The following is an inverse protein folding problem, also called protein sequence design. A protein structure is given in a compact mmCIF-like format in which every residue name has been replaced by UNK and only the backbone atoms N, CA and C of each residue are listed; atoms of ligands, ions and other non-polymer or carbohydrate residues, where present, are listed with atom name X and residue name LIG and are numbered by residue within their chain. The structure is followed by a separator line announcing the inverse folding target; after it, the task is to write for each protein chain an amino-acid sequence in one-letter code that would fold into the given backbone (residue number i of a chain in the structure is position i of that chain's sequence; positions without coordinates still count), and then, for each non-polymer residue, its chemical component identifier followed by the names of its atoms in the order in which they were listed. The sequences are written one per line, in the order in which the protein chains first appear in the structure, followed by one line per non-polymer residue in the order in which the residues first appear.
data_IF_184747521815
#
_entry.id   IF_184747521815
#
_cell.length_a   1.000
_cell.length_b   1.000
_cell.length_c   1.000
_cell.angle_alpha   90.00
_cell.angle_beta   90.00
_cell.angle_gamma   90.00
#
_symmetry.space_group_name_H-M   'P 1'
#
loop_
_entity.id
_entity.type
_entity.pdbx_description
1 polymer ?
#
# COMPACT_ATOMS: atom_id res chain seq x y z
N UNK A 1 -43.35 2.31 -17.72
CA UNK A 1 -41.68 2.64 -17.16
C UNK A 1 -41.12 1.48 -16.70
N UNK A 2 -39.78 1.26 -17.60
CA UNK A 2 -38.78 0.11 -18.40
C UNK A 2 -38.51 0.13 -16.82
N UNK A 3 -38.09 -1.00 -15.33
CA UNK A 3 -37.39 -0.83 -14.77
C UNK A 3 -35.62 -1.15 -15.38
N UNK A 4 -35.02 0.05 -15.70
CA UNK A 4 -33.88 -0.25 -15.74
C UNK A 4 -32.59 -1.25 -14.34
N UNK A 5 -32.67 -2.50 -15.46
CA UNK A 5 -32.07 -3.46 -14.39
C UNK A 5 -30.57 -2.92 -14.26
N UNK A 6 -30.33 -2.11 -13.29
CA UNK A 6 -29.11 -1.98 -12.65
C UNK A 6 -28.20 -2.95 -12.53
N UNK A 7 -27.50 -3.36 -13.42
CA UNK A 7 -26.15 -4.54 -13.22
C UNK A 7 -25.46 -4.04 -12.51
N UNK A 8 -24.91 -4.89 -11.54
CA UNK A 8 -23.90 -4.66 -10.62
C UNK A 8 -22.82 -4.70 -11.17
N UNK A 9 -22.11 -3.56 -11.15
CA UNK A 9 -20.43 -2.97 -11.90
C UNK A 9 -19.69 -4.53 -11.86
N UNK A 10 -19.30 -5.25 -12.70
CA UNK A 10 -18.23 -5.88 -13.09
C UNK A 10 -16.82 -4.95 -12.96
N UNK A 11 -15.77 -5.27 -12.00
CA UNK A 11 -14.51 -4.67 -12.19
C UNK A 11 -13.24 -5.58 -12.49
N UNK A 12 -12.41 -4.85 -12.68
CA UNK A 12 -11.13 -5.91 -13.02
C UNK A 12 -10.22 -4.86 -12.37
N UNK A 13 -9.19 -5.47 -11.70
CA UNK A 13 -8.13 -4.37 -11.43
C UNK A 13 -6.67 -5.52 -11.46
N UNK A 14 -6.02 -4.84 -12.63
CA UNK A 14 -4.90 -5.39 -12.59
C UNK A 14 -3.77 -4.81 -12.48
N UNK A 15 -2.53 -5.64 -12.01
CA UNK A 15 -1.51 -5.39 -11.28
C UNK A 15 -0.39 -6.00 -12.07
N UNK A 16 0.46 -4.69 -12.30
CA UNK A 16 2.21 -5.47 -12.58
C UNK A 16 3.34 -6.70 -11.79
N UNK A 17 3.07 -7.96 -12.28
CA UNK A 17 3.10 -8.90 -11.24
C UNK A 17 4.52 -9.07 -11.62
N UNK A 18 5.61 -8.58 -11.53
CA UNK A 18 6.81 -8.39 -11.26
C UNK A 18 7.03 -9.60 -10.74
N UNK A 19 6.85 -10.57 -10.12
CA UNK A 19 7.50 -11.77 -8.83
C UNK A 19 7.29 -12.67 -10.21
N UNK A 20 6.93 -12.70 -11.05
CA UNK A 20 7.00 -14.06 -11.95
C UNK A 20 8.42 -13.71 -12.77
N UNK A 21 8.63 -12.74 -13.04
CA UNK A 21 9.58 -12.49 -14.31
C UNK A 21 10.61 -12.58 -13.25
N UNK A 22 11.28 -11.76 -12.37
CA UNK A 22 12.42 -11.66 -11.94
C UNK A 22 12.77 -11.70 -10.34
N UNK A 23 12.29 -12.93 -9.81
CA UNK A 23 12.06 -13.32 -8.64
C UNK A 23 12.16 -11.97 -7.40
N UNK A 24 11.80 -10.89 -7.96
CA UNK A 24 11.82 -9.90 -7.01
C UNK A 24 10.05 -9.51 -6.61
N UNK A 25 9.89 -9.84 -6.00
CA UNK A 25 8.56 -9.61 -5.77
C UNK A 25 8.06 -8.08 -5.17
N UNK A 26 6.85 -7.46 -6.19
CA UNK A 26 6.80 -6.41 -5.50
C UNK A 26 5.42 -6.77 -5.16
N UNK A 27 5.48 -7.51 -3.81
CA UNK A 27 4.22 -8.10 -2.83
C UNK A 27 3.21 -6.65 -2.67
N UNK A 28 3.52 -5.72 -2.58
CA UNK A 28 2.70 -4.59 -2.12
C UNK A 28 1.54 -4.60 -3.04
N UNK A 29 1.92 -4.32 -4.58
CA UNK A 29 0.84 -4.11 -5.58
C UNK A 29 -0.37 -5.12 -5.80
N UNK A 30 0.73 -6.58 -5.38
CA UNK A 30 -0.35 -7.45 -5.98
C UNK A 30 -1.32 -8.03 -4.24
N UNK A 31 -0.73 -7.66 -3.34
CA UNK A 31 -1.56 -7.74 -1.52
C UNK A 31 -2.28 -6.69 -1.99
N UNK A 32 -2.19 -4.96 -2.10
CA UNK A 32 -2.85 -3.87 -2.41
C UNK A 32 -4.77 -3.95 -3.25
N UNK A 33 -4.23 -4.87 -4.87
CA UNK A 33 -5.15 -5.44 -5.35
C UNK A 33 -6.02 -6.56 -4.63
N UNK A 34 -5.43 -7.07 -4.09
CA UNK A 34 -6.64 -8.42 -3.81
C UNK A 34 -7.06 -8.16 -2.46
N UNK A 35 -6.38 -7.06 -1.26
CA UNK A 35 -7.50 -6.67 -0.51
C UNK A 35 -8.55 -5.54 -0.80
N UNK A 36 -8.29 -4.79 -1.78
CA UNK A 36 -9.24 -4.10 -2.41
C UNK A 36 -10.15 -5.06 -3.22
N UNK A 37 -10.15 -5.87 -3.69
CA UNK A 37 -11.10 -6.88 -4.30
C UNK A 37 -11.57 -7.29 -2.87
N UNK A 38 -11.10 -7.86 -1.97
CA UNK A 38 -11.72 -7.95 -0.66
C UNK A 38 -12.85 -7.10 -0.41
N UNK A 39 -12.42 -6.10 0.06
CA UNK A 39 -13.30 -5.53 0.56
C UNK A 39 -14.55 -5.14 -0.51
N UNK A 40 -14.17 -4.77 -1.61
CA UNK A 40 -15.28 -4.68 -2.77
C UNK A 40 -16.17 -5.81 -2.99
N UNK A 41 -15.91 -6.70 -2.81
CA UNK A 41 -16.27 -7.92 -2.88
C UNK A 41 -17.27 -8.18 -1.84
N UNK A 42 -16.96 -7.83 -0.37
CA UNK A 42 -17.98 -7.66 0.72
C UNK A 42 -18.66 -7.07 0.34
N UNK A 43 -18.87 -5.84 -0.31
CA UNK A 43 -19.90 -5.00 -0.35
C UNK A 43 -20.37 -5.48 -1.35
N UNK A 44 -20.84 -6.39 -2.00
CA UNK A 44 -21.22 -7.03 -3.13
C UNK A 44 -21.03 -6.29 -4.64
N UNK A 45 -19.52 -6.47 -4.76
CA UNK A 45 -19.36 -5.65 -6.47
C UNK A 45 -18.52 -7.41 -7.34
N UNK A 46 -18.73 -7.04 -8.40
CA UNK A 46 -18.00 -8.32 -9.08
C UNK A 46 -16.99 -8.08 -9.47
N UNK A 47 -15.67 -8.44 -8.91
CA UNK A 47 -14.17 -8.44 -8.73
C UNK A 47 -13.45 -9.28 -9.55
N UNK A 48 -12.55 -8.69 -10.19
CA UNK A 48 -11.15 -9.83 -10.73
C UNK A 48 -9.99 -9.24 -10.60
N UNK A 49 -9.07 -10.46 -10.52
CA UNK A 49 -7.64 -9.69 -10.27
C UNK A 49 -6.81 -10.58 -11.22
N UNK A 50 -6.25 -9.21 -11.90
CA UNK A 50 -5.75 -9.79 -13.20
C UNK A 50 -3.92 -9.61 -13.40
N UNK A 51 -3.35 -10.60 -12.55
CA UNK A 51 -1.76 -9.94 -12.27
C UNK A 51 -1.03 -10.03 -14.19
N UNK A 52 -0.91 -9.02 -14.63
CA UNK A 52 -0.30 -9.01 -15.72
C UNK A 52 1.40 -8.91 -16.05
N UNK A 53 2.03 -8.92 -16.71
CA UNK A 53 3.44 -8.28 -16.87
C UNK A 53 3.88 -7.59 -17.54
N UNK A 54 2.62 -7.51 -19.23
CA UNK A 54 2.93 -7.07 -20.05
C UNK A 54 1.73 -6.62 -20.20
N UNK A 55 1.81 -5.13 -21.05
CA UNK A 55 0.61 -4.66 -21.89
C UNK A 55 -0.14 -5.55 -22.86
N UNK A 56 0.68 -6.77 -23.28
CA UNK A 56 0.09 -8.20 -24.41
C UNK A 56 -0.62 -8.65 -23.42
N UNK A 57 -0.47 -9.14 -21.86
CA UNK A 57 -1.34 -10.08 -21.31
C UNK A 57 -2.42 -9.00 -21.07
N UNK A 58 -2.29 -7.99 -21.05
CA UNK A 58 -3.73 -7.10 -20.80
C UNK A 58 -4.92 -7.02 -22.00
N UNK A 59 -4.15 -6.90 -22.83
CA UNK A 59 -5.01 -6.96 -24.45
C UNK A 59 -5.45 -8.65 -24.58
N UNK A 60 -4.63 -9.57 -24.65
CA UNK A 60 -5.12 -10.85 -24.01
C UNK A 60 -6.44 -10.97 -23.07
N UNK A 61 -5.95 -11.09 -22.02
CA UNK A 61 -7.33 -10.83 -21.25
C UNK A 61 -8.49 -9.59 -21.72
N UNK A 62 -8.43 -8.53 -22.10
CA UNK A 62 -9.65 -7.88 -22.86
C UNK A 62 -10.09 -8.64 -24.37
N UNK A 63 -9.14 -9.11 -25.05
CA UNK A 63 -10.48 -9.81 -25.95
C UNK A 63 -10.49 -11.18 -26.09
N UNK A 64 -10.36 -12.25 -24.66
CA UNK A 64 -10.87 -13.08 -23.69
C UNK A 64 -12.73 -12.38 -23.21
N UNK A 65 -12.38 -11.17 -22.52
CA UNK A 65 -13.25 -10.45 -22.26
C UNK A 65 -14.58 -10.29 -23.29
N UNK A 66 -13.98 -9.82 -24.42
CA UNK A 66 -14.87 -9.49 -25.68
C UNK A 66 -15.89 -10.41 -26.30
N UNK A 67 -14.80 -11.42 -25.74
CA UNK A 67 -15.31 -12.86 -26.85
C UNK A 67 -16.13 -13.32 -25.95
N UNK A 68 -16.30 -12.90 -24.41
CA UNK A 68 -16.94 -14.01 -23.86
C UNK A 68 -18.78 -13.08 -23.71
N UNK A 69 -18.46 -11.86 -24.21
CA UNK A 69 -19.59 -11.05 -24.14
C UNK A 69 -20.96 -11.83 -25.17
N UNK A 70 -20.72 -12.97 -25.79
CA UNK A 70 -21.13 -13.22 -26.20
C UNK A 70 -21.81 -14.57 -25.76
N UNK A 71 -21.87 -15.08 -24.85
CA UNK A 71 -22.09 -15.69 -24.14
C UNK A 71 -23.60 -15.70 -23.39
N UNK A 72 -24.92 -16.45 -23.16
CA UNK A 72 -25.52 -16.56 -22.57
C UNK A 72 -25.22 -16.42 -21.33
N UNK A 73 -25.88 -15.11 -20.04
CA UNK A 73 -25.87 -14.18 -18.60
C UNK A 73 -24.48 -14.24 -18.46
N UNK A 74 -23.43 -13.66 -19.38
CA UNK A 74 -22.00 -13.14 -19.22
C UNK A 74 -22.31 -11.38 -18.64
N UNK A 75 -21.94 -11.04 -17.39
CA UNK A 75 -21.60 -9.77 -17.19
C UNK A 75 -20.76 -9.21 -17.79
N UNK A 76 -20.81 -8.27 -18.62
CA UNK A 76 -19.93 -7.42 -19.07
C UNK A 76 -19.15 -6.48 -18.08
N UNK A 77 -17.37 -6.39 -18.35
CA UNK A 77 -16.61 -5.83 -17.48
C UNK A 77 -17.02 -4.30 -17.90
N UNK A 78 -17.44 -3.59 -16.85
CA UNK A 78 -17.69 -1.99 -16.89
C UNK A 78 -16.06 -1.54 -16.17
N UNK A 79 -15.97 -1.82 -15.53
CA UNK A 79 -14.47 -0.78 -14.75
C UNK A 79 -13.18 -1.62 -15.04
N UNK A 80 -12.21 -0.93 -15.52
CA UNK A 80 -10.87 -1.56 -15.02
C UNK A 80 -9.93 -0.40 -14.88
N UNK A 81 -9.32 -0.86 -13.59
CA UNK A 81 -8.53 -0.32 -12.33
C UNK A 81 -7.11 -0.82 -13.14
N UNK A 82 -6.10 -0.15 -13.28
CA UNK A 82 -4.75 -0.51 -13.46
C UNK A 82 -4.04 0.22 -12.57
N UNK A 83 -3.40 -0.70 -11.49
CA UNK A 83 -2.35 -0.15 -10.48
C UNK A 83 -1.02 0.31 -10.97
N UNK A 84 -0.56 1.34 -10.59
CA UNK A 84 0.72 2.04 -11.05
C UNK A 84 0.83 2.39 -12.83
N UNK A 85 0.86 3.38 -12.69
CA UNK A 85 1.34 4.35 -13.91
C UNK A 85 2.70 3.71 -14.71
N UNK A 86 2.85 2.27 -15.73
CA UNK A 86 3.82 1.69 -15.94
C UNK A 86 3.54 1.64 -17.55
N UNK A 87 2.01 1.40 -17.89
CA UNK A 87 1.98 1.52 -19.56
C UNK A 87 1.91 2.78 -19.96
N UNK A 88 2.72 2.49 -21.74
CA UNK A 88 2.86 3.75 -22.25
C UNK A 88 1.34 4.31 -22.68
N UNK A 89 1.18 5.40 -22.70
CA UNK A 89 0.02 6.53 -22.58
C UNK A 89 -0.40 6.08 -24.00
N UNK A 90 0.07 6.04 -25.11
CA UNK A 90 -0.40 5.51 -26.60
C UNK A 90 -1.46 4.21 -26.45
N UNK A 91 -0.73 3.44 -25.88
CA UNK A 91 -1.77 2.16 -25.49
C UNK A 91 -3.24 2.16 -24.38
N UNK A 92 -2.33 2.69 -23.81
CA UNK A 92 -4.01 3.61 -22.56
C UNK A 92 -4.75 4.07 -23.81
N UNK A 93 -4.62 5.20 -24.30
CA UNK A 93 -5.41 5.95 -25.44
C UNK A 93 -6.34 5.05 -26.36
N UNK A 94 -5.29 3.79 -26.91
CA UNK A 94 -5.73 3.03 -27.62
C UNK A 94 -6.95 2.09 -27.06
N UNK A 95 -6.30 1.56 -26.06
CA UNK A 95 -7.87 0.38 -25.14
C UNK A 95 -8.93 1.24 -25.11
N UNK A 96 -8.79 2.65 -24.47
CA UNK A 96 -9.89 3.13 -24.03
C UNK A 96 -10.80 3.56 -25.47
N UNK A 97 -10.16 3.90 -26.59
CA UNK A 97 -10.46 4.06 -27.65
C UNK A 97 -11.83 2.96 -28.34
N UNK A 98 -10.95 2.10 -27.84
CA UNK A 98 -11.50 0.68 -28.64
C UNK A 98 -12.56 -0.19 -27.86
N UNK A 99 -12.91 0.23 -26.06
CA UNK A 99 -13.82 -0.13 -24.89
C UNK A 99 -14.27 1.68 -24.85
N UNK A 100 -15.14 2.10 -25.21
CA UNK A 100 -15.80 3.49 -24.78
C UNK A 100 -16.88 3.47 -24.01
N UNK A 101 -17.48 1.71 -23.87
CA UNK A 101 -18.49 2.34 -22.58
C UNK A 101 -17.47 0.92 -21.52
N UNK A 102 -16.34 1.42 -21.28
CA UNK A 102 -15.38 0.51 -20.18
C UNK A 102 -14.81 2.09 -19.42
N UNK A 103 -14.89 2.28 -18.22
CA UNK A 103 -14.26 3.04 -17.53
C UNK A 103 -13.11 2.56 -16.99
N UNK A 104 -11.73 3.20 -17.51
CA UNK A 104 -10.65 2.60 -17.23
C UNK A 104 -9.77 3.79 -16.10
N UNK A 105 -9.26 3.46 -14.53
CA UNK A 105 -8.54 3.85 -14.16
C UNK A 105 -7.09 3.74 -13.89
N UNK A 106 -5.80 4.93 -14.10
CA UNK A 106 -4.38 4.23 -13.93
C UNK A 106 -3.99 4.63 -12.86
N UNK A 107 -4.32 4.04 -11.22
CA UNK A 107 -4.00 4.67 -10.35
C UNK A 107 -2.44 4.38 -9.75
N UNK A 108 -2.34 5.69 -9.87
CA UNK A 108 -0.51 6.15 -8.83
C UNK A 108 -0.77 5.71 -7.48
N UNK A 109 0.21 4.92 -7.35
CA UNK A 109 0.31 4.03 -5.26
C UNK A 109 1.26 5.22 -4.44
N UNK A 110 2.18 5.71 -5.75
CA UNK A 110 3.11 7.09 -5.09
C UNK A 110 2.27 8.02 -4.77
N UNK A 111 3.20 8.56 -3.89
CA UNK A 111 3.35 10.12 -3.26
C UNK A 111 4.11 10.62 -4.24
N UNK A 112 4.29 12.17 -4.13
CA UNK A 112 4.83 13.00 -4.88
C UNK A 112 6.38 12.84 -4.28
N UNK A 113 6.99 12.90 -3.00
CA UNK A 113 7.79 12.58 -2.14
C UNK A 113 8.62 11.29 -2.71
N UNK A 114 7.99 10.53 -3.44
CA UNK A 114 8.31 9.06 -3.92
C UNK A 114 8.60 9.30 -5.79
N UNK A 115 8.25 10.67 -5.96
CA UNK A 115 8.01 10.75 -7.63
C UNK A 115 9.29 11.23 -7.96
N UNK A 116 10.23 11.71 -6.95
CA UNK A 116 11.53 12.56 -7.21
C UNK A 116 12.46 11.63 -7.22
N UNK A 117 12.41 10.40 -7.29
CA UNK A 117 12.94 9.22 -7.47
C UNK A 117 12.64 8.65 -9.02
N UNK A 118 11.61 8.77 -9.64
CA UNK A 118 11.08 8.13 -10.48
C UNK A 118 10.32 9.33 -11.69
N UNK A 119 11.22 9.92 -12.53
CA UNK A 119 10.90 11.29 -13.50
C UNK A 119 10.44 10.57 -14.84
N UNK A 120 10.06 9.30 -14.64
CA UNK A 120 9.32 8.20 -15.86
C UNK A 120 7.37 8.27 -15.62
N UNK A 121 7.65 8.06 -14.33
CA UNK A 121 6.11 8.19 -13.68
C UNK A 121 5.65 9.66 -13.68
N UNK A 122 6.67 10.45 -13.31
CA UNK A 122 5.95 12.44 -13.56
C UNK A 122 5.33 12.23 -14.91
N UNK A 123 5.87 11.69 -15.73
CA UNK A 123 6.06 11.71 -17.69
C UNK A 123 4.41 11.14 -17.53
N UNK A 124 4.62 9.67 -17.58
CA UNK A 124 3.34 9.42 -17.58
C UNK A 124 1.72 9.20 -16.74
N UNK A 125 2.33 10.31 -15.97
CA UNK A 125 1.13 11.07 -15.12
C UNK A 125 0.95 11.77 -15.79
N UNK A 126 1.64 12.71 -16.55
CA UNK A 126 1.36 13.96 -17.27
C UNK A 126 1.00 13.71 -18.23
N UNK A 127 1.19 13.15 -19.27
CA UNK A 127 0.63 12.10 -20.85
C UNK A 127 -0.59 11.92 -19.98
N UNK A 128 -1.10 10.77 -18.65
CA UNK A 128 -2.14 10.63 -18.33
C UNK A 128 -3.29 11.77 -18.42
N UNK A 129 -2.71 12.98 -17.71
CA UNK A 129 -3.63 14.08 -17.03
C UNK A 129 -4.12 14.38 -18.97
N UNK A 130 -3.39 14.81 -19.68
CA UNK A 130 -3.46 15.24 -21.59
C UNK A 130 -4.56 14.17 -21.73
N UNK A 131 -3.95 13.05 -21.39
CA UNK A 131 -5.27 12.12 -22.37
C UNK A 131 -6.70 12.16 -21.49
N UNK A 132 -6.74 11.80 -20.36
CA UNK A 132 -8.03 12.34 -19.98
C UNK A 132 -9.09 13.20 -19.55
N UNK A 133 -8.12 14.36 -20.58
CA UNK A 133 -8.68 15.94 -20.48
C UNK A 133 -9.67 15.76 -21.92
N UNK A 134 -9.12 14.67 -23.19
CA UNK A 134 -9.79 14.40 -24.43
C UNK A 134 -10.38 12.67 -24.28
N UNK A 135 -10.36 11.92 -23.20
CA UNK A 135 -11.19 11.19 -23.18
C UNK A 135 -11.64 10.71 -22.11
N UNK A 136 -12.91 10.83 -22.07
CA UNK A 136 -14.45 10.79 -20.85
C UNK A 136 -14.52 9.62 -19.68
N UNK A 137 -14.06 8.28 -20.62
CA UNK A 137 -13.59 7.16 -20.26
C UNK A 137 -12.54 6.53 -19.83
N UNK A 138 -11.43 7.97 -19.96
CA UNK A 138 -10.07 7.50 -18.79
C UNK A 138 -9.91 8.44 -17.70
N UNK A 139 -9.31 7.59 -16.52
CA UNK A 139 -9.37 8.76 -15.61
C UNK A 139 -7.85 8.36 -14.93
N UNK A 140 -6.93 9.50 -14.23
CA UNK A 140 -6.30 9.33 -13.68
C UNK A 140 -6.10 9.17 -12.03
N UNK A 141 -6.28 8.08 -11.48
CA UNK A 141 -6.25 7.79 -9.98
C UNK A 141 -5.05 8.32 -9.15
N UNK A 142 -5.38 8.16 -8.00
CA UNK A 142 -4.03 8.10 -6.97
C UNK A 142 -5.21 7.54 -5.83
N UNK A 143 -3.94 7.27 -4.88
CA UNK A 143 -4.41 6.25 -3.55
C UNK A 143 -4.33 6.88 -2.71
N UNK A 144 -4.19 8.53 -2.70
CA UNK A 144 -3.92 9.38 -1.39
C UNK A 144 -4.48 10.50 -1.83
N UNK A 145 -5.41 11.06 -0.73
CA UNK A 145 -5.65 12.69 -0.52
C UNK A 145 -4.55 13.70 -0.90
N UNK A 146 -3.19 13.25 -0.57
CA UNK A 146 -2.21 14.56 -0.44
C UNK A 146 -1.61 14.67 -2.22
N UNK A 147 -1.41 13.06 -2.71
CA UNK A 147 -1.52 12.93 -4.21
C UNK A 147 -2.61 13.58 -4.96
N UNK A 148 -3.96 13.59 -4.58
CA UNK A 148 -4.81 14.40 -5.42
C UNK A 148 -4.93 16.29 -5.42
N UNK A 149 -4.48 16.47 -3.88
CA UNK A 149 -3.99 17.61 -3.98
C UNK A 149 -2.88 18.12 -4.42
N UNK A 150 -1.58 17.58 -4.68
CA UNK A 150 -0.85 18.51 -5.66
C UNK A 150 -1.21 17.55 -6.78
N UNK A 151 -1.97 17.01 -7.68
CA UNK A 151 -2.04 16.43 -8.72
C UNK A 151 -2.95 18.41 -8.95
N UNK A 152 -3.99 18.31 -8.48
CA UNK A 152 -4.93 19.04 -8.67
C UNK A 152 -4.68 20.83 -8.83
N UNK A 153 -3.61 21.14 -7.97
CA UNK A 153 -2.67 22.04 -7.73
C UNK A 153 -1.58 22.29 -9.16
N UNK A 154 -1.00 20.79 -9.42
CA UNK A 154 -0.33 21.43 -10.87
C UNK A 154 -0.71 21.31 -11.87
N UNK A 155 -1.67 20.14 -12.39
CA UNK A 155 -2.21 20.45 -13.40
C UNK A 155 -3.53 20.74 -13.74
N UNK A 156 -4.40 20.99 -12.90
CA UNK A 156 -5.76 21.33 -13.02
C UNK A 156 -6.64 20.88 -13.15
N UNK A 157 -6.46 19.72 -13.18
CA UNK A 157 -7.24 18.70 -13.57
C UNK A 157 -8.09 17.44 -12.56
N UNK A 158 -9.35 17.12 -12.34
CA UNK A 158 -9.61 15.96 -11.32
C UNK A 158 -8.69 14.79 -11.32
N UNK A 159 -8.36 14.63 -10.20
CA UNK A 159 -8.19 13.03 -10.00
C UNK A 159 -8.71 12.04 -9.58
N UNK A 160 -9.31 11.04 -9.79
CA UNK A 160 -10.24 9.83 -9.48
C UNK A 160 -9.46 9.03 -7.70
N UNK A 161 -9.69 9.57 -7.09
CA UNK A 161 -9.33 8.98 -5.52
C UNK A 161 -9.90 7.49 -5.46
N UNK A 162 -8.88 6.66 -5.33
CA UNK A 162 -9.20 5.22 -4.96
C UNK A 162 -8.20 4.72 -4.44
N UNK A 163 -8.43 5.64 -3.11
CA UNK A 163 -7.39 4.56 -1.64
C UNK A 163 -7.86 3.08 -1.59
N UNK A 164 -6.40 2.74 -1.19
CA UNK A 164 -6.44 0.99 -0.54
C UNK A 164 -7.08 1.00 0.43
N UNK A 165 -7.45 -0.36 0.64
CA UNK A 165 -9.05 -0.57 1.59
C UNK A 165 -7.85 -1.79 1.99
N UNK A 166 -7.83 -1.94 3.44
CA UNK A 166 -7.28 -3.04 4.19
C UNK A 166 -8.36 -3.61 4.77
N UNK A 167 -9.62 -5.10 4.56
CA UNK A 167 -10.46 -5.52 5.49
C UNK A 167 -9.39 -6.12 6.83
N UNK A 168 -9.77 -6.22 7.71
CA UNK A 168 -9.33 -7.02 8.94
C UNK A 168 -10.77 -7.03 9.72
N UNK A 169 -10.67 -8.54 9.91
CA UNK A 169 -11.54 -8.91 10.88
C UNK A 169 -10.79 -8.75 11.82
N UNK A 170 -11.72 -9.70 13.24
CA UNK A 170 -11.19 -8.97 14.65
C UNK A 170 -9.64 -9.32 14.66
N UNK A 171 -9.10 -8.35 14.94
CA UNK A 171 -7.46 -8.24 15.46
C UNK A 171 -7.08 -9.48 16.36
N UNK A 172 -6.17 -9.95 16.00
CA UNK A 172 -5.53 -10.98 16.87
C UNK A 172 -5.14 -10.63 18.37
N UNK A 173 -6.06 -11.13 19.16
CA UNK A 173 -5.55 -11.27 20.80
C UNK A 173 -4.33 -11.26 20.93
N UNK A 174 -3.67 -10.32 21.65
CA UNK A 174 -2.06 -10.81 21.88
C UNK A 174 -1.94 -10.54 23.35
N UNK A 175 -0.92 -11.22 23.92
CA UNK A 175 -0.59 -10.63 25.24
C UNK A 175 0.07 -9.39 25.05
N UNK A 176 -0.05 -8.47 26.30
CA UNK A 176 1.14 -7.15 26.70
C UNK A 176 2.46 -7.24 26.60
N UNK A 177 3.35 -6.87 25.82
CA UNK A 177 4.72 -7.00 25.58
C UNK A 177 4.95 -6.82 27.62
N UNK A 178 6.00 -7.74 27.97
CA UNK A 178 6.55 -7.92 29.15
C UNK A 178 7.80 -7.78 28.88
N UNK A 179 8.52 -7.17 29.96
CA UNK A 179 9.97 -6.88 30.78
C UNK A 179 10.75 -8.01 29.86
N UNK A 180 11.87 -8.21 29.33
CA UNK A 180 12.72 -9.46 28.78
C UNK A 180 13.02 -9.01 27.01
N UNK A 181 12.95 -10.11 26.65
CA UNK A 181 13.50 -9.96 24.97
C UNK A 181 12.26 -8.88 24.22
N UNK A 182 12.70 -7.86 23.21
CA UNK A 182 11.97 -6.93 22.07
C UNK A 182 12.56 -7.56 21.17
N UNK A 183 11.30 -7.54 20.50
CA UNK A 183 11.51 -7.57 18.84
C UNK A 183 10.44 -6.60 18.28
N UNK A 184 11.25 -5.57 17.69
CA UNK A 184 10.97 -4.14 16.80
C UNK A 184 11.27 -4.69 15.12
N UNK A 185 10.15 -4.85 14.61
CA UNK A 185 10.47 -4.87 12.94
C UNK A 185 9.67 -3.19 11.93
N UNK A 186 11.03 -3.03 10.95
CA UNK A 186 10.85 -2.26 10.26
C UNK A 186 10.65 -3.06 8.57
N UNK A 187 9.72 -2.90 8.15
CA UNK A 187 9.26 -3.61 6.93
C UNK A 187 9.42 -2.95 5.76
N UNK A 188 10.07 -3.07 4.76
CA UNK A 188 10.09 -2.10 3.46
C UNK A 188 11.41 -2.43 2.39
N UNK A 189 11.56 -2.27 1.43
CA UNK A 189 12.22 -2.08 0.16
C UNK A 189 12.80 -1.03 1.12
N UNK A 190 14.45 -1.28 1.74
CA UNK A 190 15.34 -0.30 2.11
C UNK A 190 15.97 0.87 1.32
N UNK A 191 15.63 1.69 1.63
CA UNK A 191 15.55 3.36 0.71
C UNK A 191 14.72 4.41 1.32
N UNK A 192 16.18 5.60 1.10
CA UNK A 192 16.01 6.69 1.88
C UNK A 192 14.81 7.40 2.07
N UNK A 193 13.39 7.27 1.59
CA UNK A 193 12.09 7.65 2.00
C UNK A 193 11.56 6.98 3.15
N UNK A 194 11.89 5.35 2.90
CA UNK A 194 11.54 4.55 4.31
C UNK A 194 11.68 5.00 5.72
N UNK A 195 12.74 5.62 6.08
CA UNK A 195 13.60 6.37 7.08
C UNK A 195 13.87 4.94 8.33
N UNK A 196 14.75 3.51 7.82
CA UNK A 196 14.81 2.79 8.43
C UNK A 196 15.88 2.53 9.83
N UNK A 197 16.91 4.06 9.19
CA UNK A 197 17.93 4.35 9.87
C UNK A 197 17.56 4.62 11.25
N UNK A 198 16.43 6.20 11.23
CA UNK A 198 16.25 6.61 12.38
C UNK A 198 15.50 5.65 13.39
N UNK A 199 14.55 4.65 12.37
CA UNK A 199 13.79 3.88 13.02
C UNK A 199 14.82 2.86 14.25
N UNK A 200 15.99 2.21 13.29
CA UNK A 200 16.94 1.40 13.70
C UNK A 200 17.67 2.23 15.26
N UNK A 201 17.59 4.20 15.14
CA UNK A 201 18.27 4.28 16.09
C UNK A 201 17.07 4.48 17.61
N UNK A 202 15.57 4.67 17.02
CA UNK A 202 15.26 4.37 18.28
C UNK A 202 14.50 2.97 18.73
N UNK A 203 15.22 2.25 18.17
CA UNK A 203 14.97 0.88 18.79
C UNK A 203 15.87 0.90 19.77
N UNK A 204 17.07 1.10 19.74
CA UNK A 204 17.89 1.06 20.33
C UNK A 204 17.82 2.02 21.31
N UNK A 205 17.40 2.82 21.50
CA UNK A 205 16.81 4.13 22.64
C UNK A 205 15.78 3.08 23.28
N UNK A 206 14.44 3.13 22.97
CA UNK A 206 13.68 2.46 23.36
C UNK A 206 14.02 0.93 24.17
N UNK A 207 15.32 0.28 23.47
CA UNK A 207 15.90 -0.88 24.31
C UNK A 207 16.83 -0.58 25.61
N UNK A 208 17.15 0.39 25.65
CA UNK A 208 18.11 1.07 26.77
C UNK A 208 16.92 1.73 27.81
N UNK A 209 16.27 2.38 27.26
CA UNK A 209 15.06 3.29 28.34
C UNK A 209 14.10 2.05 29.04
N UNK A 210 14.05 0.55 28.27
CA UNK A 210 13.30 -0.36 28.96
C UNK A 210 13.82 -1.66 29.58
N UNK A 211 15.33 -0.99 29.44
CA UNK A 211 16.31 -1.89 30.14
C UNK A 211 15.93 -3.58 29.54
N UNK A 212 16.09 -3.67 28.59
CA UNK A 212 15.42 -5.29 27.65
C UNK A 212 16.78 -6.16 27.98
N UNK A 213 16.60 -7.19 27.90
CA UNK A 213 17.63 -8.40 27.77
C UNK A 213 18.58 -8.60 26.83
N UNK A 214 17.08 -8.49 25.46
CA UNK A 214 17.94 -8.97 24.25
C UNK A 214 16.65 -7.82 23.55
N UNK A 215 17.79 -7.28 22.17
CA UNK A 215 16.92 -6.36 21.89
C UNK A 215 16.80 -6.94 19.78
N UNK A 216 15.82 -7.21 19.49
CA UNK A 216 16.30 -7.70 17.85
C UNK A 216 15.71 -6.70 17.24
N UNK A 217 16.20 -6.05 15.86
CA UNK A 217 15.52 -4.78 14.87
C UNK A 217 15.12 -5.91 14.09
N UNK A 218 14.50 -6.16 13.40
CA UNK A 218 13.83 -7.31 12.61
C UNK A 218 13.80 -5.86 10.92
N UNK A 219 14.46 -6.67 10.01
CA UNK A 219 14.43 -5.75 8.60
C UNK A 219 14.23 -6.74 7.51
N UNK A 220 13.47 -6.03 6.48
CA UNK A 220 13.39 -6.73 5.05
C UNK A 220 14.81 -6.27 4.09
N UNK A 221 15.75 -7.02 4.08
CA UNK A 221 17.40 -6.85 3.58
C UNK A 221 17.10 -7.56 2.07
N UNK A 222 16.33 -8.31 2.13
CA UNK A 222 16.42 -8.78 0.30
C UNK A 222 16.18 -7.52 -1.09
N UNK A 223 15.54 -6.26 -0.44
CA UNK A 223 15.56 -5.17 -1.91
C UNK A 223 15.87 -4.04 -1.11
N UNK A 224 16.85 -3.60 -1.64
CA UNK A 224 17.86 -2.39 -1.55
C UNK A 224 17.56 -1.78 -2.86
N UNK A 225 17.10 -0.08 -2.90
CA UNK A 225 16.97 0.81 -3.30
C UNK A 225 17.53 2.42 -2.98
N UNK A 226 18.00 2.63 -4.38
CA UNK A 226 18.07 4.04 -4.37
C UNK A 226 19.18 4.64 -2.80
N UNK A 227 20.34 3.92 -2.50
CA UNK A 227 21.08 4.41 -1.19
C UNK A 227 20.36 3.06 -0.51
N UNK A 228 19.86 2.05 -0.56
CA UNK A 228 19.19 1.34 0.28
C UNK A 228 20.61 0.47 0.96
N UNK A 229 21.59 -0.13 0.36
CA UNK A 229 22.95 -0.76 0.89
C UNK A 229 23.66 0.14 1.64
N UNK A 230 23.98 1.66 1.29
CA UNK A 230 24.68 2.27 2.16
C UNK A 230 23.38 2.30 3.79
N UNK A 231 22.30 2.78 3.55
CA UNK A 231 21.43 2.44 4.87
C UNK A 231 21.58 1.31 5.70
N UNK A 232 21.56 0.46 5.26
CA UNK A 232 21.73 -1.14 5.58
C UNK A 232 23.31 -1.23 6.58
N UNK A 233 24.00 -0.41 5.62
CA UNK A 233 25.57 -0.44 6.45
C UNK A 233 25.75 0.44 7.11
N UNK A 234 24.87 1.04 6.99
CA UNK A 234 24.83 2.36 8.22
C UNK A 234 24.59 1.40 9.96
N UNK A 235 23.28 1.17 9.57
CA UNK A 235 22.54 0.25 10.63
C UNK A 235 23.39 -0.70 11.35
N UNK A 236 24.17 -1.67 10.25
CA UNK A 236 25.07 -2.35 10.86
C UNK A 236 25.89 -2.02 11.39
N UNK A 237 26.67 -1.16 11.20
CA UNK A 237 27.84 -0.10 11.63
C UNK A 237 27.07 0.35 13.55
N UNK A 238 26.13 1.26 13.65
CA UNK A 238 25.06 1.05 14.51
C UNK A 238 24.90 0.14 15.73
N UNK A 239 24.76 -0.70 14.95
CA UNK A 239 24.76 -2.11 16.17
C UNK A 239 25.72 -2.78 16.22
N UNK A 240 26.98 -2.61 15.79
CA UNK A 240 28.17 -3.27 16.22
C UNK A 240 28.66 -2.62 17.70
N UNK A 241 28.88 -3.95 18.35
CA UNK A 241 29.37 -3.70 19.66
C UNK A 241 28.58 -3.39 20.96
N UNK A 242 27.09 -3.16 20.34
CA UNK A 242 25.79 -2.60 21.17
C UNK A 242 26.09 -4.04 21.86
N UNK A 243 25.96 -4.42 23.60
CA UNK A 243 26.01 -5.22 24.39
C UNK A 243 23.91 -5.28 24.00
N UNK A 244 23.79 -6.65 23.34
CA UNK A 244 22.45 -7.14 24.40
C UNK A 244 21.23 -6.79 22.92
N UNK A 245 21.94 -5.81 21.97
CA UNK A 245 21.44 -5.65 20.27
C UNK A 245 21.91 -6.34 19.24
N UNK A 246 20.67 -6.44 18.61
CA UNK A 246 21.33 -7.04 17.12
C UNK A 246 20.17 -6.95 15.93
N UNK A 247 20.29 -6.44 14.96
CA UNK A 247 20.03 -6.65 13.60
C UNK A 247 19.36 -8.08 13.23
N UNK A 248 18.38 -8.29 12.83
CA UNK A 248 18.16 -9.51 12.20
C UNK A 248 17.73 -9.15 10.68
N UNK A 249 18.19 -9.27 9.86
CA UNK A 249 18.31 -9.54 8.27
C UNK A 249 16.92 -10.59 7.87
N UNK A 250 16.01 -10.46 7.41
CA UNK A 250 15.20 -11.24 6.55
C UNK A 250 14.91 -10.73 5.00
N UNK A 251 15.13 -12.47 4.48
CA UNK A 251 15.12 -12.34 2.94
C UNK A 251 13.67 -11.97 2.85
N UNK A 252 13.24 -11.84 1.46
CA UNK A 252 11.81 -11.35 0.95
C UNK A 252 10.98 -12.72 1.04
N UNK A 253 9.43 -12.83 1.45
CA UNK A 253 8.66 -13.80 1.82
C UNK A 253 7.73 -13.91 0.78
N UNK A 254 6.85 -15.01 1.03
CA UNK A 254 5.61 -14.77 0.63
C UNK A 254 4.71 -14.28 1.95
N UNK A 255 3.65 -13.38 1.21
CA UNK A 255 3.06 -13.03 1.87
C UNK A 255 2.59 -13.54 2.99
N UNK A 256 1.97 -14.90 2.91
CA UNK A 256 1.35 -15.75 4.30
C UNK A 256 2.72 -16.24 5.42
N UNK A 257 4.23 -15.66 4.79
CA UNK A 257 5.54 -15.93 5.49
C UNK A 257 5.80 -14.78 6.18
N UNK A 258 5.53 -13.78 5.71
CA UNK A 258 5.35 -12.30 5.86
C UNK A 258 4.84 -12.04 6.87
N UNK A 259 3.34 -12.23 6.97
CA UNK A 259 2.36 -12.33 8.09
C UNK A 259 2.67 -12.89 9.27
N UNK A 260 3.18 -14.12 9.04
CA UNK A 260 3.76 -15.12 10.35
C UNK A 260 4.99 -13.85 11.21
N UNK A 261 5.69 -13.57 10.13
CA UNK A 261 7.31 -12.51 10.71
C UNK A 261 6.39 -11.24 11.38
N UNK A 262 5.25 -10.78 11.15
CA UNK A 262 5.41 -9.29 11.70
C UNK A 262 4.27 -10.05 12.67
N UNK A 263 3.57 -10.96 12.90
CA UNK A 263 2.71 -11.50 14.07
C UNK A 263 3.48 -11.95 14.72
N UNK A 264 5.08 -12.01 14.83
CA UNK A 264 6.21 -12.51 16.08
C UNK A 264 6.99 -10.82 16.38
N UNK A 265 6.66 -9.51 15.75
CA UNK A 265 7.11 -8.73 16.34
C UNK A 265 6.34 -8.17 17.62
N UNK A 266 6.87 -7.80 18.59
CA UNK A 266 6.31 -6.71 19.10
C UNK A 266 5.60 -5.40 19.28
N UNK A 267 6.03 -4.50 17.90
CA UNK A 267 6.39 -3.64 17.66
C UNK A 267 6.77 -3.67 16.58
N UNK A 268 6.02 -2.95 15.55
CA UNK A 268 6.58 -2.13 14.34
C UNK A 268 7.02 -0.51 14.47
N UNK A 269 8.05 -0.18 13.51
CA UNK A 269 8.20 1.00 13.04
C UNK A 269 8.03 1.20 11.95
N UNK A 270 7.68 2.01 11.95
CA UNK A 270 6.80 2.69 10.11
C UNK A 270 7.02 4.15 10.02
N UNK A 271 8.28 4.90 10.17
CA UNK A 271 8.15 6.63 10.01
C UNK A 271 8.68 7.11 8.61
N UNK A 272 8.29 6.73 8.11
CA UNK A 272 8.65 6.84 6.38
C UNK A 272 8.30 8.24 6.13
N UNK A 273 9.10 8.98 5.59
CA UNK A 273 8.94 10.44 4.92
C UNK A 273 7.70 10.71 4.11
N UNK A 274 7.08 9.60 3.25
CA UNK A 274 6.42 9.89 2.67
C UNK A 274 5.82 7.97 1.91
N UNK A 275 4.07 8.02 2.38
CA UNK A 275 3.66 7.25 1.72
C UNK A 275 2.17 6.95 1.56
N UNK A 276 1.55 6.32 0.44
CA UNK A 276 0.64 6.63 -0.30
C UNK A 276 -0.67 5.75 1.09
N UNK A 277 -0.20 4.62 1.54
CA UNK A 277 -1.16 3.44 2.74
C UNK A 277 -0.29 3.19 3.76
N UNK A 278 0.46 2.41 3.13
CA UNK A 278 1.56 1.57 3.93
C UNK A 278 0.97 0.17 4.67
N UNK A 279 1.16 -0.59 3.79
CA UNK A 279 0.56 -2.44 3.87
C UNK A 279 0.85 -2.76 4.98
N UNK A 280 2.53 -2.16 5.08
CA UNK A 280 2.88 -3.07 6.64
C UNK A 280 2.54 -2.87 8.09
N UNK A 281 1.50 -1.58 8.28
CA UNK A 281 1.19 -1.05 8.83
C UNK A 281 -0.26 -1.86 9.32
N UNK A 282 -1.06 -1.68 8.26
CA UNK A 282 -2.54 -2.79 8.30
C UNK A 282 -1.94 -4.08 8.81
N UNK A 283 -0.89 -4.52 7.63
CA UNK A 283 -0.77 -6.26 7.98
C UNK A 283 0.06 -6.12 9.38
N UNK A 284 0.41 -5.53 10.36
CA UNK A 284 0.19 -5.32 11.80
C UNK A 284 -0.69 -5.66 12.30
N UNK A 285 -1.54 -4.10 12.17
CA UNK A 285 -3.02 -4.20 12.50
C UNK A 285 -3.93 -6.01 12.58
N UNK A 286 -3.63 -6.45 11.55
CA UNK A 286 -4.12 -7.79 11.09
C UNK A 286 -3.31 -9.21 11.83
N UNK A 287 -2.68 -8.89 12.62
CA UNK A 287 -1.73 -9.54 13.17
C UNK A 287 -2.02 -9.36 15.26
N UNK A 288 -1.98 -8.09 15.31
CA UNK A 288 -2.33 -7.92 16.37
C UNK A 288 -1.06 -7.24 17.23
N UNK A 289 -0.32 -6.59 16.10
CA UNK A 289 0.63 -5.85 16.43
C UNK A 289 0.90 -4.11 15.50
N UNK A 290 0.65 -2.97 16.77
CA UNK A 290 0.87 -1.63 16.75
C UNK A 290 2.20 -1.26 15.97
N UNK A 291 1.56 0.10 15.39
CA UNK A 291 2.97 0.13 14.81
C UNK A 291 3.28 1.98 14.91
N UNK A 292 4.64 1.91 15.70
CA UNK A 292 4.74 3.91 15.52
C UNK A 292 5.27 3.96 13.79
N UNK A 293 4.22 4.77 13.77
CA UNK A 293 4.41 5.70 11.89
C UNK A 293 4.52 7.24 11.91
N UNK A 294 4.79 7.78 10.89
CA UNK A 294 4.59 8.98 10.55
C UNK A 294 3.50 9.66 10.32
N UNK A 295 3.17 10.94 10.11
CA UNK A 295 2.02 11.73 9.71
C UNK A 295 1.67 11.48 8.69
N UNK A 296 2.93 10.79 7.22
CA UNK A 296 2.31 10.26 5.74
C UNK A 296 1.22 9.60 6.35
N UNK A 297 1.23 8.30 6.98
CA UNK A 297 -0.02 7.35 7.29
C UNK A 297 -0.51 7.85 8.04
N UNK A 298 -1.78 9.01 7.16
CA UNK A 298 -2.71 9.73 7.61
C UNK A 298 -3.75 9.45 8.02
N UNK A 299 -3.89 7.63 7.39
CA UNK A 299 -4.88 7.07 8.62
C UNK A 299 -5.06 6.51 9.82
N UNK A 300 -3.94 6.45 10.33
CA UNK A 300 -3.04 5.58 11.61
C UNK A 300 -3.84 6.55 12.75
N UNK A 301 -3.79 5.83 13.65
CA UNK A 301 -4.14 6.78 14.98
C UNK A 301 -2.92 7.65 14.82
N UNK A 302 -3.48 8.99 15.80
CA UNK A 302 -2.74 10.33 15.71
C UNK A 302 -1.74 10.09 17.33
N UNK A 303 -2.01 9.32 17.66
CA UNK A 303 -0.68 8.60 19.03
C UNK A 303 0.21 7.35 18.58
N UNK A 304 0.15 6.97 17.47
CA UNK A 304 1.20 6.50 16.87
C UNK A 304 2.15 7.10 15.83
N UNK A 305 1.14 8.59 15.70
CA UNK A 305 2.24 9.55 14.66
C UNK A 305 3.38 10.16 15.68
N UNK A 306 4.64 9.95 15.18
CA UNK A 306 5.91 10.61 15.71
C UNK A 306 6.14 11.06 14.67
N UNK A 307 7.11 12.31 15.07
CA UNK A 307 7.91 13.20 14.15
C UNK A 307 9.46 12.21 13.35
N UNK A 308 9.04 12.45 11.99
CA UNK A 308 9.51 11.45 11.35
C UNK A 308 11.49 11.22 11.65
N UNK A 309 11.97 12.37 11.46
CA UNK A 309 13.37 12.15 11.74
C UNK A 309 13.79 12.56 13.33
N UNK A 310 12.96 12.32 14.57
CA UNK A 310 13.33 12.37 15.58
C UNK A 310 13.19 10.87 16.15
N UNK A 311 14.14 10.18 16.42
CA UNK A 311 14.53 9.33 17.04
C UNK A 311 13.57 9.12 19.21
N UNK A 312 14.29 10.57 19.22
CA UNK A 312 13.77 10.13 20.55
C UNK A 312 11.61 10.13 20.52
N UNK A 313 11.35 10.88 20.04
CA UNK A 313 9.94 11.09 19.92
C UNK A 313 8.96 9.83 19.07
N UNK A 314 9.67 8.91 18.23
CA UNK A 314 9.77 8.00 18.03
C UNK A 314 9.88 6.24 18.80
N UNK A 315 10.90 6.71 19.67
CA UNK A 315 10.66 6.22 20.92
C UNK A 315 10.08 6.08 22.20
N UNK A 316 9.53 7.37 22.33
CA UNK A 316 8.47 7.77 23.11
C UNK A 316 7.32 7.14 22.81
N UNK A 317 6.66 7.36 21.51
CA UNK A 317 5.53 6.47 20.99
C UNK A 317 5.35 5.07 21.52
N UNK A 318 7.13 4.29 20.99
CA UNK A 318 6.95 3.01 20.74
C UNK A 318 7.25 2.37 22.48
N UNK A 319 7.41 2.91 23.23
CA UNK A 319 7.68 2.96 24.60
C UNK A 319 5.84 2.82 24.85
N UNK A 320 5.35 3.78 24.72
CA UNK A 320 3.78 4.51 25.04
C UNK A 320 2.72 2.90 24.08
N UNK A 321 3.24 2.94 23.19
CA UNK A 321 2.17 1.66 22.46
C UNK A 321 2.88 0.42 23.02
N UNK A 322 3.93 -0.17 23.84
CA UNK A 322 4.29 -1.20 24.34
C UNK A 322 3.60 -1.69 25.33
N UNK A 323 2.97 -0.82 26.05
CA UNK A 323 2.65 -0.65 27.17
C UNK A 323 0.83 0.08 27.48
N UNK A 324 0.30 0.22 25.84
CA UNK A 324 -0.98 0.34 26.15
C UNK A 324 -1.89 -0.93 25.47
N UNK A 325 -3.05 -1.66 26.31
CA UNK A 325 -3.87 -2.16 26.12
C UNK A 325 -4.36 -2.43 24.75
N UNK A 326 -4.90 -0.79 24.76
CA UNK A 326 -5.85 -0.68 23.51
C UNK A 326 -5.37 -0.40 22.31
N UNK A 327 -4.24 0.00 22.11
CA UNK A 327 -3.28 0.42 20.89
C UNK A 327 -3.84 -0.30 19.60
N UNK A 328 -4.00 -1.83 19.65
CA UNK A 328 -4.33 -2.47 18.53
C UNK A 328 -5.92 -2.06 18.00
N UNK A 329 -6.31 -1.75 19.04
CA UNK A 329 -7.82 -1.68 18.75
C UNK A 329 -7.72 -0.38 18.24
N UNK A 330 -7.39 0.53 18.47
CA UNK A 330 -7.33 1.81 17.83
C UNK A 330 -6.88 1.64 16.80
N UNK A 331 -5.90 0.85 16.56
CA UNK A 331 -5.76 0.72 14.83
C UNK A 331 -6.76 -0.30 14.24
N UNK A 332 -7.54 -0.92 14.66
CA UNK A 332 -8.46 -1.33 14.01
C UNK A 332 -9.53 -0.38 13.71
N UNK A 333 -9.74 0.27 14.63
CA UNK A 333 -10.84 1.65 14.49
C UNK A 333 -10.47 1.89 13.23
N UNK A 334 -9.36 2.47 13.41
CA UNK A 334 -9.24 3.86 12.42
C UNK A 334 -8.47 2.87 11.31
N UNK A 335 -8.63 1.73 10.79
CA UNK A 335 -8.21 1.53 9.44
C UNK A 335 -9.75 0.69 9.26
N UNK A 336 -10.76 0.29 9.71
CA UNK A 336 -12.32 0.50 9.43
C UNK A 336 -12.33 1.65 8.97
N UNK A 337 -12.32 2.84 9.82
CA UNK A 337 -13.21 3.95 9.37
C UNK A 337 -12.29 4.69 7.77
N UNK A 338 -11.05 4.23 7.71
CA UNK A 338 -10.58 4.37 6.72
C UNK A 338 -11.02 3.69 5.57
N UNK A 339 -11.30 2.51 5.21
CA UNK A 339 -11.68 1.43 4.64
C UNK A 339 -13.45 1.75 4.13
N UNK A 340 -14.04 2.60 5.43
CA UNK A 340 -15.31 3.21 5.10
C UNK A 340 -15.32 4.47 4.20
N UNK A 341 -14.55 5.06 4.71
CA UNK A 341 -14.72 6.64 3.75
C UNK A 341 -13.76 5.67 2.24
N UNK A 342 -12.50 4.94 2.25
CA UNK A 342 -11.93 4.24 0.48
C UNK A 342 -13.60 3.89 -0.19
N UNK A 343 -14.50 2.96 0.28
CA UNK A 343 -15.19 2.03 -0.04
C UNK A 343 -16.39 3.09 -0.87
N UNK A 344 -16.75 4.24 -0.13
CA UNK A 344 -17.76 5.69 -0.57
C UNK A 344 -16.91 6.22 -2.08
N UNK A 345 -15.44 6.19 -1.68
CA UNK A 345 -15.01 6.55 -3.41
C UNK A 345 -14.39 5.69 -3.97
N UNK A 346 -14.47 4.29 -4.22
CA UNK A 346 -15.02 3.32 -4.95
C UNK A 346 -16.34 3.33 -5.28
N UNK A 347 -17.22 3.42 -4.85
CA UNK A 347 -18.48 3.63 -5.69
C UNK A 347 -18.75 4.47 -6.18
N UNK A 348 -18.23 5.83 -6.00
CA UNK A 348 -18.41 6.82 -6.59
C UNK A 348 -18.15 6.45 -8.21
N UNK A 349 -16.61 5.81 -8.01
CA UNK A 349 -16.51 5.55 -9.30
C UNK A 349 -17.27 4.28 -10.29
N UNK A 350 -17.46 3.80 -9.25
CA UNK A 350 -18.14 1.96 -9.88
C UNK A 350 -19.52 2.92 -10.58
N UNK A 351 -20.33 4.21 -9.78
CA UNK A 351 -21.30 4.82 -10.78
C UNK A 351 -21.59 5.47 -11.62
N UNK A 352 -20.21 5.36 -11.91
CA UNK A 352 -19.63 6.33 -13.70
C UNK A 352 -20.23 5.32 -15.22
N UNK A 353 -20.69 4.07 -14.57
CA UNK A 353 -21.05 3.16 -15.58
C UNK A 353 -22.31 3.93 -16.29
N UNK A 354 -22.61 3.54 -17.47
CA UNK A 354 -24.12 4.51 -17.48
C UNK A 354 -25.31 3.57 -17.56
#
# INVERSE_FOLDING_TARGET
MLRVQHHTPRLAIAYKNFAAAQNVSHIGLGVSATQNAKALRAAGYIVEIWPINSFTDLQTLMKAELQARTLAHHIPLSHLVISAPWIPTANLASLASQNPDLEIAVVSHSNIGFLQADPRAIELLRQGAELAQGCPNFHVGGNSQRFQTWWQATYGTAMTLLPNMYPTGSAKARPMWQQGRLRMGCFCAIRPYKNVLTAAAAALEVGQRLRVTDLEFWISGGRREGGGQTIFAAIQQMYLNVPRAKVVERNWQSWPQFLATVGSMDLLLQPSYTEGFNMVTADGISQGVASVVSDAIAWAPRNWQAATDDACDIANKAVGLLHDPTAVQEGVAALTSHNDAALILWEKFLQLFP
#
